data_IF_425950985080
#
_entry.id   IF_425950985080
#
_cell.length_a   1.000
_cell.length_b   1.000
_cell.length_c   1.000
_cell.angle_alpha   90.00
_cell.angle_beta   90.00
_cell.angle_gamma   90.00
#
_symmetry.space_group_name_H-M   'P 1'
#
loop_
_entity.id
_entity.type
_entity.pdbx_description
1 polymer ?
#
# COMPACT_ATOMS: atom_id res chain seq x y z
N UNK A 1 -53.92 -5.26 15.75
CA UNK A 1 -53.39 -3.36 15.51
C UNK A 1 -52.11 -3.72 14.54
N UNK A 2 -53.26 -3.70 13.53
CA UNK A 2 -52.19 -3.75 12.04
C UNK A 2 -51.79 -2.46 11.66
N UNK A 3 -50.31 -2.26 11.48
CA UNK A 3 -50.21 -0.57 11.53
C UNK A 3 -49.15 -0.83 9.73
N UNK A 4 -50.21 -0.25 8.46
CA UNK A 4 -50.09 -0.26 7.76
C UNK A 4 -48.98 1.04 6.79
N UNK A 5 -47.96 0.44 6.97
CA UNK A 5 -46.90 1.63 6.49
C UNK A 5 -46.72 1.60 4.87
N UNK A 6 -47.62 2.78 4.53
CA UNK A 6 -47.16 3.24 2.77
C UNK A 6 -46.16 3.38 2.37
N UNK A 7 -46.25 3.34 1.01
CA UNK A 7 -45.52 2.91 -0.31
C UNK A 7 -44.77 4.19 -0.55
N UNK A 8 -43.91 5.16 -0.47
CA UNK A 8 -43.88 5.75 -1.21
C UNK A 8 -43.09 5.88 -2.54
N UNK A 9 -44.08 6.25 -4.22
CA UNK A 9 -43.07 6.37 -5.10
C UNK A 9 -41.65 7.46 -5.19
N UNK A 10 -41.08 7.09 -5.99
CA UNK A 10 -39.94 8.00 -6.23
C UNK A 10 -40.24 8.93 -7.97
N UNK A 11 -40.19 9.55 -8.04
CA UNK A 11 -40.48 10.13 -9.25
C UNK A 11 -38.80 10.02 -10.37
N UNK A 12 -39.11 9.00 -11.44
CA UNK A 12 -38.63 9.26 -12.86
C UNK A 12 -38.17 10.15 -13.40
N UNK A 13 -36.95 11.00 -13.11
CA UNK A 13 -36.51 12.03 -14.20
C UNK A 13 -35.97 11.57 -15.39
N UNK A 14 -35.85 12.35 -17.00
CA UNK A 14 -35.69 11.85 -18.07
C UNK A 14 -33.75 11.53 -18.47
N UNK A 15 -34.31 10.73 -19.28
CA UNK A 15 -32.89 10.88 -20.15
C UNK A 15 -32.93 11.97 -21.16
N UNK A 16 -31.76 12.71 -20.82
CA UNK A 16 -31.33 13.61 -22.32
C UNK A 16 -30.29 13.33 -22.93
N UNK A 17 -30.19 12.30 -24.20
CA UNK A 17 -29.46 12.27 -25.15
C UNK A 17 -29.08 13.72 -25.71
N UNK A 18 -27.56 14.40 -25.70
CA UNK A 18 -27.05 15.41 -26.36
C UNK A 18 -26.30 14.47 -27.22
N UNK A 19 -26.39 14.08 -28.43
CA UNK A 19 -25.94 13.90 -29.62
C UNK A 19 -25.52 15.47 -29.99
N UNK A 20 -24.30 15.58 -30.16
CA UNK A 20 -23.54 16.28 -31.16
C UNK A 20 -22.89 15.72 -32.25
N UNK A 21 -23.16 15.92 -33.08
CA UNK A 21 -22.03 15.47 -34.36
C UNK A 21 -21.31 16.58 -34.73
N UNK A 22 -20.19 16.88 -34.60
CA UNK A 22 -19.01 17.51 -35.66
C UNK A 22 -17.98 16.72 -36.88
N UNK A 23 -18.58 17.09 -37.69
CA UNK A 23 -17.36 16.72 -39.16
C UNK A 23 -16.14 16.47 -38.84
N UNK A 24 -15.30 15.62 -39.79
CA UNK A 24 -14.41 15.59 -40.17
C UNK A 24 -13.74 16.72 -40.87
N UNK A 25 -11.99 16.60 -40.40
CA UNK A 25 -10.76 17.36 -41.16
C UNK A 25 -9.94 16.60 -41.33
N UNK A 26 -9.84 16.08 -42.69
CA UNK A 26 -8.97 15.65 -43.23
C UNK A 26 -7.62 15.74 -42.89
N UNK A 27 -6.19 15.28 -43.38
CA UNK A 27 -4.93 15.15 -43.79
C UNK A 27 -3.45 15.57 -42.90
N UNK A 28 -3.57 14.76 -42.34
CA UNK A 28 -1.84 14.63 -42.71
C UNK A 28 -1.08 13.09 -43.25
N UNK A 29 -0.94 12.60 -44.41
CA UNK A 29 0.01 11.54 -43.83
C UNK A 29 1.32 11.41 -43.49
N UNK A 30 1.60 11.18 -41.95
CA UNK A 30 3.15 11.17 -42.48
C UNK A 30 3.77 9.86 -42.63
N UNK A 31 4.72 10.49 -42.75
CA UNK A 31 6.20 9.15 -43.28
C UNK A 31 6.53 8.39 -42.14
N UNK A 32 5.82 7.12 -42.01
CA UNK A 32 6.36 5.96 -41.26
C UNK A 32 8.06 6.06 -40.90
N UNK A 33 8.86 6.87 -39.99
CA UNK A 33 9.93 6.49 -39.50
C UNK A 33 9.70 5.52 -38.78
N UNK A 34 10.44 4.27 -38.95
CA UNK A 34 10.47 2.82 -38.30
C UNK A 34 11.49 3.43 -37.61
N UNK A 35 11.45 3.71 -36.57
CA UNK A 35 12.42 4.09 -35.23
C UNK A 35 12.48 2.41 -34.67
N UNK A 36 13.53 1.19 -34.66
CA UNK A 36 13.96 0.33 -34.15
C UNK A 36 13.72 1.12 -33.07
N UNK A 37 12.44 0.40 -32.03
CA UNK A 37 12.07 0.25 -30.88
C UNK A 37 13.59 -0.53 -29.65
N UNK A 38 15.04 -0.22 -29.40
CA UNK A 38 14.80 -1.01 -28.69
C UNK A 38 14.36 -1.91 -27.98
N UNK A 39 14.24 -3.64 -28.15
CA UNK A 39 13.69 -3.95 -27.19
C UNK A 39 14.07 -3.52 -25.62
N UNK A 40 13.06 -3.15 -24.72
CA UNK A 40 13.22 -2.87 -23.54
C UNK A 40 13.14 -4.39 -22.47
N UNK A 41 14.92 -4.50 -22.99
CA UNK A 41 15.20 -5.63 -21.59
C UNK A 41 14.36 -5.16 -20.93
N UNK A 42 12.76 -5.90 -20.20
CA UNK A 42 12.28 -5.71 -18.92
C UNK A 42 13.67 -6.46 -18.09
N UNK A 43 14.32 -5.67 -17.75
CA UNK A 43 15.33 -5.84 -15.94
C UNK A 43 14.46 -5.58 -15.58
N UNK A 44 13.96 -7.36 -14.97
CA UNK A 44 13.30 -7.44 -13.95
C UNK A 44 14.22 -7.18 -12.81
N UNK A 45 13.82 -6.62 -12.15
CA UNK A 45 14.50 -5.72 -10.91
C UNK A 45 14.96 -6.95 -10.20
N UNK A 46 15.90 -7.52 -10.17
CA UNK A 46 16.46 -8.25 -9.60
C UNK A 46 17.27 -7.46 -8.30
N UNK A 47 16.37 -7.36 -7.45
CA UNK A 47 16.76 -6.77 -6.05
C UNK A 47 16.78 -8.38 -5.27
N UNK A 48 18.02 -8.59 -4.93
CA UNK A 48 18.35 -9.38 -4.00
C UNK A 48 17.85 -9.34 -2.22
N UNK A 49 16.88 -9.82 -2.73
CA UNK A 49 15.40 -9.64 -1.40
C UNK A 49 15.88 -10.90 -0.31
N UNK A 50 16.04 -11.20 0.36
CA UNK A 50 16.05 -12.12 1.74
C UNK A 50 14.70 -12.04 2.06
N UNK A 51 13.74 -11.27 1.47
CA UNK A 51 12.66 -11.45 2.09
C UNK A 51 11.57 -12.93 1.16
N UNK A 52 11.22 -13.91 1.87
CA UNK A 52 10.02 -14.95 1.58
C UNK A 52 9.03 -14.38 1.76
N UNK A 53 8.08 -14.88 1.11
CA UNK A 53 6.53 -15.56 1.00
C UNK A 53 6.07 -16.67 2.55
N UNK A 54 5.81 -15.75 3.33
CA UNK A 54 5.20 -16.26 4.65
C UNK A 54 3.94 -16.92 4.62
N UNK A 55 3.13 -16.08 3.98
CA UNK A 55 1.68 -16.17 3.94
C UNK A 55 1.00 -15.49 2.74
N UNK A 56 0.12 -16.33 2.34
CA UNK A 56 -0.60 -15.80 1.25
C UNK A 56 -2.19 -16.00 0.96
N UNK A 57 -3.13 -15.19 1.27
CA UNK A 57 -4.85 -15.30 0.88
C UNK A 57 -5.26 -14.39 0.27
N UNK A 58 -6.61 -14.69 -0.04
CA UNK A 58 -7.64 -13.67 -1.00
C UNK A 58 -8.52 -13.41 -0.02
N UNK A 59 -9.18 -12.48 -0.02
CA UNK A 59 -10.19 -12.03 1.23
C UNK A 59 -11.79 -12.61 0.05
N UNK A 60 -12.72 -12.26 0.38
CA UNK A 60 -14.39 -12.15 0.00
C UNK A 60 -14.05 -10.93 -1.16
N UNK A 61 -13.75 -10.57 -0.91
CA UNK A 61 -13.68 -8.89 -2.47
C UNK A 61 -12.35 -9.57 -3.44
N UNK A 62 -11.80 -10.30 -3.12
CA UNK A 62 -10.95 -10.80 -4.21
C UNK A 62 -9.50 -10.62 -4.59
N UNK A 63 -9.45 -9.35 -3.02
CA UNK A 63 -8.26 -8.74 -2.81
C UNK A 63 -6.79 -10.10 -1.97
N UNK A 64 -5.49 -9.83 -3.01
CA UNK A 64 -4.53 -10.89 -2.47
C UNK A 64 -3.89 -10.19 -1.57
N UNK A 65 -3.64 -10.41 -0.50
CA UNK A 65 -2.73 -10.69 0.54
C UNK A 65 -1.57 -11.09 0.54
N UNK A 66 -0.21 -10.94 0.87
CA UNK A 66 0.84 -11.15 1.15
C UNK A 66 1.31 -10.39 2.07
N UNK A 67 2.23 -11.44 3.16
CA UNK A 67 3.08 -11.36 4.27
C UNK A 67 4.37 -11.65 3.81
N UNK A 68 5.53 -10.88 3.96
CA UNK A 68 7.01 -11.24 3.51
C UNK A 68 7.93 -11.35 4.73
N UNK A 69 9.00 -12.11 5.23
CA UNK A 69 9.88 -11.71 6.26
C UNK A 69 10.75 -12.57 6.28
N UNK A 70 11.62 -12.72 6.48
CA UNK A 70 12.99 -12.96 7.11
C UNK A 70 13.08 -14.08 7.01
N UNK A 71 14.25 -15.50 6.03
CA UNK A 71 14.14 -16.65 6.23
C UNK A 71 14.64 -16.90 7.89
N UNK A 72 14.17 -17.51 8.45
CA UNK A 72 14.82 -17.94 9.84
C UNK A 72 16.65 -18.29 10.50
N UNK A 73 16.74 -18.53 9.09
CA UNK A 73 18.40 -18.99 8.90
C UNK A 73 19.34 -17.78 8.60
N UNK A 74 19.06 -16.56 8.42
CA UNK A 74 19.68 -15.43 8.54
C UNK A 74 19.33 -14.93 9.84
N UNK A 75 18.90 -14.99 11.09
CA UNK A 75 18.99 -14.88 12.54
C UNK A 75 20.27 -13.75 13.02
N UNK A 76 20.72 -12.57 12.42
CA UNK A 76 21.22 -11.68 13.04
C UNK A 76 20.75 -11.30 14.34
N UNK A 77 21.36 -11.89 15.51
CA UNK A 77 21.37 -11.82 17.09
C UNK A 77 20.70 -10.25 17.15
N UNK A 78 19.21 -9.60 17.63
CA UNK A 78 19.67 -8.01 17.87
C UNK A 78 20.80 -7.53 18.71
N UNK A 79 21.55 -6.73 18.35
CA UNK A 79 22.30 -6.09 19.06
C UNK A 79 21.65 -5.53 20.30
N UNK A 80 22.29 -5.67 21.36
CA UNK A 80 21.83 -5.34 22.39
C UNK A 80 23.07 -3.65 22.92
N UNK A 81 22.52 -2.92 22.37
CA UNK A 81 22.72 -1.77 22.27
C UNK A 81 22.11 -0.73 23.36
N UNK A 82 22.56 -0.10 24.38
CA UNK A 82 22.88 0.90 25.09
C UNK A 82 21.22 1.31 26.19
N UNK A 83 21.38 1.48 27.41
CA UNK A 83 20.39 1.60 28.19
C UNK A 83 19.85 2.98 28.50
N UNK A 84 20.27 4.11 27.18
CA UNK A 84 19.25 5.45 27.13
C UNK A 84 18.16 4.94 25.90
N UNK A 85 16.97 4.49 26.60
CA UNK A 85 16.39 4.12 26.06
C UNK A 85 15.61 5.09 25.12
N UNK A 86 15.98 5.19 23.65
CA UNK A 86 15.90 5.91 22.90
C UNK A 86 14.09 6.57 22.82
N UNK A 87 13.72 7.53 22.77
CA UNK A 87 12.38 7.80 22.97
C UNK A 87 12.13 8.22 21.67
N UNK A 88 11.34 7.06 21.03
CA UNK A 88 10.37 7.20 19.60
C UNK A 88 9.03 7.54 19.71
N UNK A 89 8.03 8.06 18.78
CA UNK A 89 6.97 8.93 18.67
C UNK A 89 6.78 10.14 17.95
N UNK A 90 7.77 10.46 17.61
CA UNK A 90 7.70 11.65 16.23
C UNK A 90 7.15 11.44 15.20
N UNK A 91 6.60 10.13 14.66
CA UNK A 91 5.96 9.70 13.38
C UNK A 91 6.33 10.57 12.64
N UNK A 92 7.73 11.11 12.14
CA UNK A 92 7.77 12.72 11.38
C UNK A 92 7.76 11.84 9.75
N UNK A 93 6.88 12.08 8.92
CA UNK A 93 6.05 11.40 7.47
C UNK A 93 7.25 12.31 6.62
N UNK A 94 7.63 11.61 5.86
CA UNK A 94 8.59 12.44 5.05
C UNK A 94 7.64 11.38 3.04
N UNK A 95 7.17 12.21 2.34
CA UNK A 95 6.49 12.00 0.98
C UNK A 95 7.48 11.81 0.05
N UNK A 96 7.30 11.04 -0.58
CA UNK A 96 8.44 10.70 -2.53
C UNK A 96 7.65 10.26 -3.32
N UNK A 97 8.10 10.62 -4.51
CA UNK A 97 6.93 10.67 -5.69
C UNK A 97 7.59 8.97 -6.07
N UNK A 98 8.78 8.75 -6.02
CA UNK A 98 8.99 6.92 -6.51
C UNK A 98 8.30 5.90 -6.10
N UNK A 99 8.21 4.93 -6.54
CA UNK A 99 7.33 3.88 -5.92
C UNK A 99 6.09 4.01 -5.17
N UNK A 100 4.96 4.50 -5.84
CA UNK A 100 3.83 5.09 -5.45
C UNK A 100 2.70 4.07 -5.35
N UNK A 101 2.23 3.46 -4.46
CA UNK A 101 0.97 2.83 -4.16
C UNK A 101 -0.71 3.42 -4.46
N UNK A 102 -1.40 2.68 -4.98
CA UNK A 102 -2.66 3.63 -5.71
C UNK A 102 -3.41 3.56 -3.48
N UNK A 103 -3.73 4.84 -3.24
CA UNK A 103 -4.10 5.62 -2.40
C UNK A 103 -5.39 4.75 -1.69
N UNK A 104 -6.23 4.25 -2.81
CA UNK A 104 -7.56 3.18 -2.71
C UNK A 104 -6.79 1.97 -2.03
N UNK A 105 -5.90 1.68 -2.27
CA UNK A 105 -5.04 0.50 -1.65
C UNK A 105 -4.72 -0.16 -0.58
N UNK A 106 -3.84 1.23 -0.36
CA UNK A 106 -3.12 1.20 1.22
C UNK A 106 -4.27 1.99 2.36
N UNK A 107 -5.63 2.58 1.56
CA UNK A 107 -6.89 2.86 2.69
C UNK A 107 -7.30 1.46 3.08
N UNK A 108 -7.68 0.07 1.63
CA UNK A 108 -8.48 -1.08 2.00
C UNK A 108 -7.18 -1.65 3.21
N UNK A 109 -5.57 -1.56 2.95
CA UNK A 109 -4.83 -2.41 3.61
C UNK A 109 -5.52 -1.81 5.07
N UNK A 110 -5.18 -0.41 5.62
CA UNK A 110 -4.90 -0.37 6.67
C UNK A 110 -6.42 0.43 7.51
N UNK A 111 -7.43 0.37 6.60
CA UNK A 111 -8.96 0.37 7.23
C UNK A 111 -9.58 -0.50 8.25
N UNK A 112 -8.54 -1.93 8.62
CA UNK A 112 -9.23 -2.82 8.95
C UNK A 112 -8.95 -4.21 8.38
N UNK A 113 -9.04 -4.47 7.00
CA UNK A 113 -9.57 -5.29 6.09
C UNK A 113 -8.02 -6.55 6.81
N UNK A 114 -6.88 -5.78 6.77
CA UNK A 114 -5.85 -6.56 7.73
C UNK A 114 -6.38 -7.90 8.83
N UNK A 115 -7.25 -9.11 8.48
CA UNK A 115 -7.51 -10.42 8.98
C UNK A 115 -7.08 -10.76 10.22
N UNK A 116 -6.00 -9.37 10.76
CA UNK A 116 -5.16 -10.59 11.36
C UNK A 116 -4.54 -9.10 12.78
N UNK A 117 -5.08 -8.11 13.09
CA UNK A 117 -4.84 -7.20 13.69
C UNK A 117 -4.63 -7.87 15.51
N UNK A 118 -4.58 -8.84 15.75
CA UNK A 118 -4.26 -9.12 16.84
C UNK A 118 -3.29 -10.17 16.82
N UNK A 119 -2.98 -10.72 15.27
CA UNK A 119 -1.31 -11.62 14.91
C UNK A 119 -0.40 -10.78 15.42
N UNK A 120 0.70 -11.89 15.73
CA UNK A 120 2.51 -10.78 15.83
C UNK A 120 2.54 -11.00 14.35
N UNK A 121 3.93 -10.22 14.51
CA UNK A 121 4.43 -9.97 13.30
C UNK A 121 5.84 -10.31 13.35
N UNK A 122 6.29 -10.96 14.32
CA UNK A 122 7.45 -11.87 14.10
C UNK A 122 8.49 -11.48 13.30
N UNK A 123 9.16 -12.28 12.27
CA UNK A 123 9.96 -12.20 11.55
C UNK A 123 9.21 -11.48 10.12
N UNK A 124 8.07 -11.21 9.87
CA UNK A 124 7.53 -10.40 8.85
C UNK A 124 8.32 -8.89 8.75
N UNK A 125 8.73 -8.51 7.75
CA UNK A 125 9.31 -7.34 7.13
C UNK A 125 8.17 -5.99 6.46
N UNK A 126 6.86 -6.83 5.91
CA UNK A 126 6.19 -6.16 4.98
C UNK A 126 4.86 -7.00 5.30
N UNK A 127 3.97 -6.16 4.93
CA UNK A 127 2.77 -6.88 4.60
C UNK A 127 1.82 -6.16 3.19
N UNK A 128 1.46 -7.05 2.45
CA UNK A 128 1.25 -6.11 1.00
C UNK A 128 -0.29 -6.44 0.98
N UNK A 129 -1.21 -5.59 0.56
CA UNK A 129 -2.78 -6.23 -0.92
C UNK A 129 -2.09 -6.04 -2.35
N UNK A 130 -3.00 -6.54 -3.18
CA UNK A 130 -2.94 -6.18 -4.08
C UNK A 130 -4.57 -6.93 -4.52
N UNK A 131 -4.98 -5.49 -5.24
CA UNK A 131 -6.47 -5.49 -5.60
C UNK A 131 -6.87 -6.45 -7.03
N UNK A 132 -8.22 -6.90 -7.12
CA UNK A 132 -8.60 -7.78 -7.80
C UNK A 132 -8.30 -7.27 -9.07
N UNK A 133 -8.02 -6.13 -9.34
CA UNK A 133 -7.51 -5.50 -10.73
C UNK A 133 -6.20 -5.43 -11.23
N UNK A 134 -5.45 -6.50 -9.99
CA UNK A 134 -3.92 -7.05 -10.05
C UNK A 134 -3.35 -5.66 -10.63
N UNK A 135 -3.37 -4.63 -10.34
CA UNK A 135 -2.80 -3.11 -10.79
C UNK A 135 -2.33 -2.14 -9.56
N UNK A 136 -3.48 -2.14 -8.78
CA UNK A 136 -3.47 -1.70 -7.64
C UNK A 136 -2.52 -2.58 -6.04
N UNK A 137 -1.81 -2.12 -6.08
CA UNK A 137 -0.47 -2.90 -4.81
C UNK A 137 -0.30 -1.72 -3.96
N UNK A 138 -0.48 -1.91 -2.71
CA UNK A 138 0.12 -1.14 -1.47
C UNK A 138 0.48 -2.23 -0.68
N UNK A 139 2.00 -1.49 0.23
CA UNK A 139 2.29 -2.43 1.10
C UNK A 139 2.90 -1.52 2.05
N UNK A 140 2.73 -2.07 3.47
CA UNK A 140 3.43 -1.61 4.95
C UNK A 140 4.65 -2.22 4.91
N UNK A 141 5.85 -1.41 4.95
CA UNK A 141 6.89 -2.71 5.44
C UNK A 141 7.68 -1.35 6.97
N UNK A 142 8.45 -1.69 7.37
CA UNK A 142 9.35 -0.96 7.89
C UNK A 142 10.86 -2.17 8.81
N UNK A 143 12.15 -1.47 9.06
CA UNK A 143 13.15 -1.39 9.08
C UNK A 143 13.59 -2.69 10.13
N UNK A 144 13.15 -2.49 11.12
CA UNK A 144 13.27 -3.19 12.63
C UNK A 144 12.83 -4.57 12.98
N UNK A 145 13.10 -5.25 13.36
CA UNK A 145 12.34 -6.13 13.91
C UNK A 145 11.15 -5.83 14.93
N UNK A 146 10.33 -6.31 14.99
CA UNK A 146 8.97 -6.43 15.86
C UNK A 146 8.40 -7.31 16.38
N UNK A 147 9.39 -8.16 17.28
CA UNK A 147 8.95 -9.42 17.74
C UNK A 147 8.04 -9.10 18.90
N UNK A 148 6.91 -9.76 19.00
CA UNK A 148 5.50 -9.25 19.72
C UNK A 148 4.93 -8.43 19.63
N UNK A 149 5.39 -7.58 18.53
CA UNK A 149 4.41 -6.46 18.25
C UNK A 149 3.19 -6.93 17.37
N UNK A 150 1.98 -6.37 17.39
CA UNK A 150 0.99 -7.07 16.64
C UNK A 150 -0.10 -6.40 15.60
N UNK A 151 -0.14 -6.61 14.38
CA UNK A 151 -0.14 -5.91 12.98
C UNK A 151 -1.07 -4.48 13.37
N UNK A 152 -2.19 -4.77 14.13
CA UNK A 152 -2.55 -3.23 14.38
C UNK A 152 -1.53 -2.40 14.91
N UNK A 153 -0.52 -2.35 15.13
CA UNK A 153 0.63 -1.36 15.60
C UNK A 153 0.54 -0.52 14.43
N UNK A 154 0.63 -1.16 13.55
CA UNK A 154 1.00 -0.55 12.23
C UNK A 154 0.19 0.40 11.36
N UNK A 155 -1.17 0.49 12.13
CA UNK A 155 -2.24 1.50 11.15
C UNK A 155 -1.93 2.63 11.48
N UNK A 156 -1.75 3.55 12.77
CA UNK A 156 -1.58 4.66 13.23
C UNK A 156 -0.20 5.13 12.40
N UNK A 157 0.75 4.55 12.03
CA UNK A 157 1.57 5.62 11.38
C UNK A 157 1.03 5.50 9.60
N UNK A 158 0.84 3.89 9.39
CA UNK A 158 0.36 3.68 7.86
C UNK A 158 -0.42 5.13 7.52
N UNK A 159 -1.75 5.13 8.63
CA UNK A 159 -2.70 5.87 8.17
C UNK A 159 -2.29 7.37 8.46
N UNK A 160 -1.40 7.70 9.21
CA UNK A 160 -0.42 8.81 9.18
C UNK A 160 0.23 9.15 7.50
N UNK A 161 1.05 8.61 7.44
CA UNK A 161 1.57 8.53 6.14
C UNK A 161 0.68 8.42 5.00
N UNK A 162 -0.76 7.98 5.05
CA UNK A 162 -1.63 7.95 3.81
C UNK A 162 -2.47 9.17 3.56
N UNK A 163 -2.84 9.88 4.92
CA UNK A 163 -3.30 10.88 4.73
C UNK A 163 -2.48 12.33 4.04
N UNK A 164 -1.06 12.62 5.19
CA UNK A 164 -0.26 13.51 4.85
C UNK A 164 0.59 13.28 3.14
N UNK A 165 0.80 12.25 2.54
CA UNK A 165 1.24 11.66 1.69
C UNK A 165 0.65 11.51 0.53
N UNK A 166 -0.73 11.21 0.50
CA UNK A 166 -1.86 10.97 -0.22
C UNK A 166 -2.76 12.17 -0.73
N UNK A 167 -2.94 13.04 0.20
CA UNK A 167 -3.41 14.26 0.19
C UNK A 167 -4.76 14.46 -0.31
N UNK A 168 -5.55 15.32 -0.28
CA UNK A 168 -6.62 15.05 -0.48
C UNK A 168 -7.30 14.38 -1.66
N UNK A 169 -8.10 13.53 -2.02
CA UNK A 169 -8.31 12.56 -3.15
C UNK A 169 -7.55 11.18 -3.79
N UNK A 170 -6.47 10.93 -2.41
CA UNK A 170 -6.30 9.62 -2.42
C UNK A 170 -5.66 8.68 -3.79
N UNK A 171 -5.31 9.40 -4.94
CA UNK A 171 -4.79 9.04 -5.61
C UNK A 171 -3.68 7.99 -5.67
N UNK A 172 -2.11 8.03 -4.71
CA UNK A 172 -1.42 7.61 -5.16
C UNK A 172 -0.63 8.14 -3.59
N UNK A 173 0.13 6.97 -3.37
CA UNK A 173 1.17 7.12 -1.68
C UNK A 173 2.37 6.70 -2.09
N UNK A 174 3.28 7.65 -1.36
CA UNK A 174 4.51 7.08 -1.47
C UNK A 174 5.38 7.87 0.07
N UNK A 175 5.55 7.17 1.12
CA UNK A 175 5.80 7.74 2.10
C UNK A 175 6.66 6.81 3.30
N UNK A 176 7.33 7.64 4.29
CA UNK A 176 7.83 6.72 5.20
C UNK A 176 8.01 7.97 6.38
N UNK A 177 7.24 6.60 7.66
CA UNK A 177 7.33 7.49 9.14
C UNK A 177 9.05 7.10 9.59
N UNK A 178 9.25 8.04 10.11
CA UNK A 178 10.81 8.00 11.28
C UNK A 178 10.16 7.84 12.55
N UNK A 179 10.68 7.61 13.49
CA UNK A 179 10.82 6.98 14.80
C UNK A 179 9.31 6.63 15.55
N UNK A 180 8.92 5.56 14.54
CA UNK A 180 7.58 5.18 15.16
C UNK A 180 7.73 4.30 16.02
N UNK A 181 6.85 4.42 17.36
CA UNK A 181 6.86 3.31 18.42
C UNK A 181 5.83 2.29 18.22
N UNK A 182 6.41 0.78 17.69
CA UNK A 182 5.92 -0.16 17.34
C UNK A 182 6.20 -1.05 18.87
N UNK A 183 4.87 -1.05 19.84
CA UNK A 183 5.20 -2.00 20.82
C UNK A 183 6.66 -1.75 21.71
N UNK A 184 7.08 0.12 21.71
CA UNK A 184 8.39 -0.18 22.52
C UNK A 184 9.80 -0.19 21.80
N UNK A 185 9.34 -0.78 20.17
CA UNK A 185 10.38 -0.82 19.44
C UNK A 185 10.49 0.35 18.57
N UNK A 186 11.46 1.35 18.41
CA UNK A 186 11.67 2.39 17.57
C UNK A 186 11.99 2.14 15.85
N UNK A 187 11.31 2.49 15.15
CA UNK A 187 11.39 2.17 13.98
C UNK A 187 11.31 2.95 12.88
N UNK A 188 10.87 2.65 11.48
CA UNK A 188 10.66 3.65 10.35
C UNK A 188 9.65 2.49 9.79
N UNK A 189 8.13 3.34 9.79
CA UNK A 189 7.39 2.74 8.92
C UNK A 189 7.42 3.29 7.26
N UNK A 190 6.70 2.10 6.28
CA UNK A 190 7.03 3.12 5.03
C UNK A 190 5.55 2.69 4.29
N UNK A 191 5.11 3.22 3.56
CA UNK A 191 3.78 2.85 2.82
C UNK A 191 4.12 3.04 0.98
N UNK A 192 3.85 2.44 0.29
CA UNK A 192 4.05 2.04 -1.12
C UNK A 192 4.19 1.07 -1.82
N UNK A 193 4.68 0.98 -3.14
CA UNK A 193 3.63 -0.48 -3.83
C UNK A 193 4.92 -1.31 -3.72
N UNK A 194 6.38 -1.44 -3.18
CA UNK A 194 7.20 -2.27 -2.92
C UNK A 194 7.01 -3.14 -1.28
N UNK A 195 6.95 -3.82 -1.28
CA UNK A 195 7.35 -4.96 -0.07
C UNK A 195 8.99 -4.62 0.49
N UNK A 196 9.78 -3.70 -0.26
CA UNK A 196 11.07 -4.05 0.65
C UNK A 196 11.16 -2.47 0.41
N UNK A 197 12.75 -2.20 0.82
CA UNK A 197 13.12 -0.61 0.59
C UNK A 197 13.07 0.01 1.86
N UNK A 198 12.53 -0.39 2.95
CA UNK A 198 12.03 0.11 4.03
C UNK A 198 13.47 0.54 5.15
N UNK A 199 13.72 1.31 5.30
CA UNK A 199 15.03 1.36 6.08
C UNK A 199 15.48 2.55 7.07
N UNK A 200 16.00 2.84 8.08
CA UNK A 200 16.12 3.46 8.98
C UNK A 200 16.94 4.77 8.80
N UNK A 201 17.55 5.02 7.47
CA UNK A 201 17.99 6.13 7.03
C UNK A 201 16.87 7.20 6.34
#
# INVERSE_FOLDING_TARGET
MEEHIAKSPRPSSPIMMLAQSFALLLSTIGIGQALATPLAVAESPAQDSDLVVMYEWIDDEGATFTVYGVDESTETSPSEANPLKRRCGSNQVQCYGNNVASGWACEYLLSGRMFFYDRPINDHRSICVLMPNHIDKCCVSWANDLRGAKVAHLVNAGMKTLNQCGGVNSKTVSGKARDVNLNGVCTTQCLSNRAEGCNNN
#
